data_IF_295165460239
#
_entry.id   IF_295165460239
#
_cell.length_a   1.000
_cell.length_b   1.000
_cell.length_c   1.000
_cell.angle_alpha   90.00
_cell.angle_beta   90.00
_cell.angle_gamma   90.00
#
_symmetry.space_group_name_H-M   'P 1'
#
loop_
_entity.id
_entity.type
_entity.pdbx_description
1 polymer ?
#
# COMPACT_ATOMS: atom_id res chain seq x y z
N UNK A 1 -6.10 -28.67 15.09
CA UNK A 1 -5.13 -27.78 16.28
C UNK A 1 -6.61 -27.26 16.72
N UNK A 2 -6.94 -27.61 17.58
CA UNK A 2 -8.25 -27.22 18.86
C UNK A 2 -7.69 -25.80 19.62
N UNK A 3 -6.98 -25.26 19.17
CA UNK A 3 -6.77 -23.66 19.76
C UNK A 3 -7.42 -22.90 19.72
N UNK A 4 -8.18 -22.15 20.34
CA UNK A 4 -9.16 -20.99 20.43
C UNK A 4 -8.64 -19.69 20.36
N UNK A 5 -8.32 -18.62 19.18
CA UNK A 5 -7.98 -17.59 18.77
C UNK A 5 -8.58 -16.46 20.35
N UNK A 6 -7.50 -15.65 20.19
CA UNK A 6 -7.80 -14.27 20.50
C UNK A 6 -8.92 -13.62 20.14
N UNK A 7 -9.14 -13.62 18.72
CA UNK A 7 -9.98 -12.83 18.16
C UNK A 7 -11.44 -13.69 18.58
N UNK A 8 -11.75 -14.96 18.57
CA UNK A 8 -12.26 -15.86 18.95
C UNK A 8 -13.17 -15.20 19.71
N UNK A 9 -12.17 -15.23 21.12
CA UNK A 9 -12.55 -15.01 22.57
C UNK A 9 -13.23 -13.62 22.71
N UNK A 10 -12.61 -12.51 21.97
CA UNK A 10 -13.31 -11.10 22.29
C UNK A 10 -14.33 -10.88 21.21
N UNK A 11 -14.64 -11.27 20.17
CA UNK A 11 -15.89 -11.62 19.25
C UNK A 11 -16.99 -11.98 20.04
N UNK A 12 -17.14 -13.24 20.48
CA UNK A 12 -18.05 -14.60 21.03
C UNK A 12 -17.56 -14.76 22.32
N UNK A 13 -17.06 -13.53 23.25
CA UNK A 13 -17.03 -13.74 24.66
C UNK A 13 -17.92 -14.53 25.41
N UNK A 14 -19.25 -14.34 25.20
CA UNK A 14 -20.48 -14.74 25.91
C UNK A 14 -20.65 -16.45 25.70
N UNK A 15 -19.42 -17.05 24.73
CA UNK A 15 -19.29 -18.00 24.63
C UNK A 15 -18.53 -19.43 25.36
N UNK A 16 -17.29 -18.18 25.32
CA UNK A 16 -16.57 -18.89 26.44
C UNK A 16 -15.94 -18.79 28.02
N UNK A 17 -16.99 -17.39 28.39
CA UNK A 17 -17.21 -17.07 29.97
C UNK A 17 -17.82 -18.36 30.62
N UNK A 18 -17.05 -18.58 31.82
CA UNK A 18 -16.73 -20.02 32.66
C UNK A 18 -16.62 -21.51 31.84
N UNK A 19 -15.91 -21.16 30.75
CA UNK A 19 -15.31 -22.27 30.35
C UNK A 19 -13.87 -22.70 29.82
N UNK A 20 -13.39 -23.70 29.84
CA UNK A 20 -12.17 -24.29 29.84
C UNK A 20 -11.67 -23.83 28.17
N UNK A 21 -11.03 -22.70 28.42
CA UNK A 21 -10.29 -22.73 26.85
C UNK A 21 -8.64 -23.22 26.81
N UNK A 22 -8.17 -23.45 25.47
CA UNK A 22 -6.54 -23.87 25.34
C UNK A 22 -6.34 -22.71 23.83
N UNK A 23 -5.13 -21.50 24.31
CA UNK A 23 -4.83 -20.35 23.45
C UNK A 23 -3.46 -21.26 23.26
N UNK A 24 -2.67 -20.73 21.93
CA UNK A 24 -1.71 -20.33 21.96
C UNK A 24 -0.76 -19.27 21.41
N UNK A 25 0.25 -18.80 21.96
CA UNK A 25 0.91 -17.27 21.66
C UNK A 25 2.09 -17.27 22.19
N UNK A 26 2.36 -16.02 21.64
CA UNK A 26 3.99 -15.40 22.17
C UNK A 26 3.61 -14.43 23.44
N UNK A 27 4.66 -14.27 24.19
CA UNK A 27 4.73 -13.57 25.30
C UNK A 27 5.14 -12.22 25.25
N UNK A 28 4.49 -11.26 25.43
CA UNK A 28 4.62 -10.30 25.50
C UNK A 28 5.01 -9.40 26.72
N UNK A 29 4.64 -9.91 28.16
CA UNK A 29 5.33 -9.32 29.17
C UNK A 29 4.74 -10.90 30.33
N UNK A 30 5.74 -10.26 31.30
CA UNK A 30 5.17 -11.35 32.71
C UNK A 30 5.64 -11.05 33.96
N UNK A 31 4.73 -10.59 34.65
CA UNK A 31 4.85 -9.30 36.09
C UNK A 31 4.92 -11.05 36.91
N UNK A 32 5.40 -11.43 38.18
CA UNK A 32 5.29 -12.62 39.18
C UNK A 32 5.45 -11.93 40.40
N UNK A 33 4.88 -12.71 41.39
CA UNK A 33 4.89 -12.82 42.98
C UNK A 33 5.72 -13.60 43.39
N UNK A 34 5.34 -13.81 44.64
CA UNK A 34 5.81 -15.25 45.45
C UNK A 34 4.64 -16.28 44.92
N UNK A 35 3.26 -16.28 44.73
CA UNK A 35 2.62 -16.90 44.57
C UNK A 35 1.79 -17.08 43.28
N UNK A 36 1.73 -16.50 42.64
CA UNK A 36 1.05 -16.36 41.40
C UNK A 36 1.76 -14.98 40.02
N UNK A 37 1.14 -15.24 39.07
CA UNK A 37 1.83 -13.86 38.41
C UNK A 37 0.86 -13.93 37.09
N UNK A 38 1.47 -13.11 36.31
CA UNK A 38 0.59 -12.29 34.96
C UNK A 38 1.58 -12.54 33.62
N UNK A 39 0.63 -13.39 32.93
CA UNK A 39 1.54 -13.05 31.53
C UNK A 39 0.39 -12.80 30.92
N UNK A 40 0.88 -11.68 29.77
CA UNK A 40 0.47 -11.07 28.50
C UNK A 40 1.07 -11.88 27.20
N UNK A 41 -0.25 -12.42 26.40
CA UNK A 41 0.10 -13.43 24.85
C UNK A 41 -0.76 -12.37 24.34
N UNK A 42 -0.55 -12.17 23.05
CA UNK A 42 -0.64 -12.31 21.73
C UNK A 42 -0.55 -13.57 20.62
N UNK A 43 -1.75 -13.75 20.30
CA UNK A 43 -1.47 -15.24 19.34
C UNK A 43 -1.46 -14.66 17.83
N UNK A 44 -1.44 -13.26 17.55
CA UNK A 44 -1.54 -12.81 16.33
C UNK A 44 -2.99 -12.43 15.43
N UNK A 45 -3.63 -13.31 16.55
CA UNK A 45 -5.19 -13.43 15.44
C UNK A 45 -5.88 -11.88 15.77
N UNK A 46 -5.41 -10.95 16.89
CA UNK A 46 -6.42 -9.55 16.99
C UNK A 46 -5.34 -8.70 17.80
N UNK A 47 -5.67 -7.04 17.41
CA UNK A 47 -4.63 -6.92 18.24
C UNK A 47 -4.66 -6.47 19.57
N UNK A 48 -5.40 -6.43 20.22
CA UNK A 48 -6.26 -6.81 21.73
C UNK A 48 -5.17 -8.28 22.19
N UNK A 49 -4.28 -8.21 23.39
CA UNK A 49 -3.96 -8.98 24.08
C UNK A 49 -4.57 -9.43 24.98
N UNK A 50 -4.54 -10.90 25.61
CA UNK A 50 -5.20 -11.71 26.37
C UNK A 50 -4.11 -11.73 27.69
N UNK A 51 -4.41 -11.19 28.75
CA UNK A 51 -4.21 -11.37 30.64
C UNK A 51 -4.46 -13.67 30.88
N UNK A 52 -2.79 -13.91 31.44
CA UNK A 52 -3.17 -15.11 31.73
C UNK A 52 -2.08 -14.75 33.34
N UNK A 53 -3.03 -15.48 34.03
CA UNK A 53 -3.27 -15.52 35.69
C UNK A 53 -2.28 -17.33 36.09
N UNK A 54 -1.60 -17.18 36.31
CA UNK A 54 -0.67 -18.48 36.97
C UNK A 54 -0.29 -18.72 38.06
N UNK A 55 -0.01 -19.83 39.22
CA UNK A 55 -0.15 -19.58 40.51
C UNK A 55 0.83 -20.79 40.79
N UNK A 56 1.13 -20.75 41.89
CA UNK A 56 2.63 -21.52 42.66
C UNK A 56 2.12 -23.07 42.88
N UNK A 57 0.65 -22.81 42.52
CA UNK A 57 0.23 -24.62 42.53
C UNK A 57 0.85 -25.53 41.23
N UNK A 58 1.33 -24.86 40.23
CA UNK A 58 1.83 -25.51 38.94
C UNK A 58 3.01 -25.86 39.06
N UNK A 59 3.78 -27.16 38.39
CA UNK A 59 5.00 -28.10 38.51
C UNK A 59 5.77 -26.88 37.96
N UNK A 60 5.66 -26.13 37.07
CA UNK A 60 6.64 -25.66 36.14
C UNK A 60 6.95 -24.22 36.64
N UNK A 61 5.94 -23.72 37.53
CA UNK A 61 5.77 -22.21 38.12
C UNK A 61 7.24 -21.11 38.13
N UNK A 62 8.40 -22.37 38.44
CA UNK A 62 9.68 -21.97 38.57
C UNK A 62 10.05 -21.46 37.21
N UNK A 63 10.04 -22.14 36.03
CA UNK A 63 9.98 -21.71 34.76
C UNK A 63 9.52 -20.84 34.18
N UNK A 64 7.86 -20.54 34.40
CA UNK A 64 7.00 -20.16 34.07
C UNK A 64 7.80 -18.40 34.15
N UNK A 65 7.48 -18.09 35.60
CA UNK A 65 8.06 -17.08 36.20
C UNK A 65 9.36 -16.06 35.37
N UNK A 66 10.05 -16.97 34.90
CA UNK A 66 11.37 -16.45 34.73
C UNK A 66 11.30 -16.21 32.81
N UNK A 67 10.07 -16.66 32.20
CA UNK A 67 9.98 -16.77 30.99
C UNK A 67 10.46 -14.62 30.38
N UNK A 68 11.41 -15.20 29.18
CA UNK A 68 11.55 -14.10 28.70
C UNK A 68 10.70 -13.31 27.45
N UNK A 69 10.14 -11.94 27.19
CA UNK A 69 9.31 -11.91 25.99
C UNK A 69 9.99 -12.27 24.73
N UNK A 70 8.46 -13.15 23.93
CA UNK A 70 8.81 -13.56 22.81
C UNK A 70 9.43 -15.15 22.66
N UNK A 71 8.70 -15.95 24.27
CA UNK A 71 8.96 -16.91 24.32
C UNK A 71 7.04 -17.55 23.72
N UNK A 72 6.78 -18.40 22.96
CA UNK A 72 6.14 -19.25 22.86
C UNK A 72 5.39 -20.41 23.85
N UNK A 73 4.31 -20.17 24.26
CA UNK A 73 3.79 -20.47 24.92
C UNK A 73 2.09 -21.50 24.61
N UNK A 74 1.58 -22.60 25.02
CA UNK A 74 0.23 -22.80 24.71
C UNK A 74 -0.38 -22.87 26.43
N UNK A 75 -1.39 -22.28 26.48
CA UNK A 75 -2.09 -22.23 27.76
C UNK A 75 -3.47 -22.78 27.79
N UNK A 76 -3.85 -23.59 28.73
CA UNK A 76 -5.01 -23.96 28.94
C UNK A 76 -5.32 -23.43 30.39
N UNK A 77 -6.74 -23.23 30.30
CA UNK A 77 -7.52 -22.16 31.84
C UNK A 77 -9.04 -21.90 31.39
N UNK A 78 -9.44 -21.54 32.89
CA UNK A 78 -11.07 -20.94 32.37
C UNK A 78 -10.79 -19.68 32.41
N UNK A 79 -11.30 -18.84 31.07
CA UNK A 79 -12.04 -17.96 30.68
C UNK A 79 -12.93 -16.81 32.10
N UNK A 80 -12.26 -16.11 32.45
CA UNK A 80 -13.04 -15.50 33.55
C UNK A 80 -13.27 -13.90 33.45
N UNK A 81 -14.58 -13.16 33.53
CA UNK A 81 -14.59 -12.07 33.82
C UNK A 81 -14.08 -11.07 34.35
N UNK A 82 -13.38 -10.14 34.05
CA UNK A 82 -12.72 -9.26 35.17
C UNK A 82 -13.63 -7.50 35.10
N UNK A 83 -14.55 -7.50 35.54
CA UNK A 83 -15.12 -6.19 35.02
C UNK A 83 -14.88 -4.77 35.82
N UNK A 84 -13.97 -5.22 37.02
CA UNK A 84 -12.94 -3.94 37.39
C UNK A 84 -11.54 -4.11 36.92
N UNK A 85 -11.56 -4.67 36.32
CA UNK A 85 -9.62 -4.46 35.60
C UNK A 85 -9.73 -3.63 34.25
N UNK A 86 -8.87 -3.45 33.92
CA UNK A 86 -8.34 -2.70 32.70
C UNK A 86 -8.91 -3.40 31.40
N UNK A 87 -8.41 -5.06 31.40
CA UNK A 87 -9.36 -5.84 30.62
C UNK A 87 -10.24 -6.40 31.13
N UNK A 88 -11.52 -6.92 29.94
CA UNK A 88 -12.77 -7.48 30.00
C UNK A 88 -12.57 -9.03 30.61
N UNK A 89 -11.56 -9.38 30.57
CA UNK A 89 -11.69 -11.12 30.70
C UNK A 89 -9.94 -11.29 31.19
N UNK A 90 -9.90 -12.06 31.71
CA UNK A 90 -8.50 -13.35 32.11
C UNK A 90 -8.69 -14.75 31.67
N UNK A 91 -7.59 -15.28 31.62
CA UNK A 91 -7.68 -16.84 31.88
C UNK A 91 -6.70 -16.99 33.20
N UNK A 92 -7.73 -18.12 33.70
CA UNK A 92 -7.18 -18.62 35.04
C UNK A 92 -6.59 -19.72 35.01
N UNK A 93 -5.20 -19.99 34.38
CA UNK A 93 -4.54 -21.02 33.71
C UNK A 93 -4.54 -22.14 34.69
N UNK A 94 -4.77 -23.61 34.10
CA UNK A 94 -4.70 -24.80 34.83
C UNK A 94 -3.22 -25.02 34.41
N UNK A 95 -2.52 -24.97 33.41
CA UNK A 95 -1.04 -25.49 32.56
C UNK A 95 -0.90 -24.24 31.81
N UNK A 96 0.29 -23.99 31.50
CA UNK A 96 1.36 -23.41 30.64
C UNK A 96 2.53 -24.36 30.01
N UNK A 97 2.50 -24.62 29.04
CA UNK A 97 3.25 -25.39 28.24
C UNK A 97 4.46 -24.13 27.42
N UNK A 98 5.70 -24.30 27.86
CA UNK A 98 6.30 -23.46 26.74
C UNK A 98 6.78 -24.54 26.01
N UNK A 99 6.73 -23.83 24.31
CA UNK A 99 6.65 -24.34 22.92
C UNK A 99 8.32 -24.08 23.04
N UNK A 100 8.61 -22.98 22.99
CA UNK A 100 10.12 -22.31 22.43
C UNK A 100 10.47 -21.25 23.61
N UNK A 101 11.21 -21.40 24.09
CA UNK A 101 11.98 -20.68 24.84
C UNK A 101 12.50 -19.34 24.16
N UNK A 102 12.67 -18.17 24.64
CA UNK A 102 13.41 -17.15 24.61
C UNK A 102 14.79 -16.73 24.74
N UNK A 103 15.30 -16.10 23.95
CA UNK A 103 16.76 -15.97 24.02
C UNK A 103 16.84 -14.57 25.09
N UNK A 104 18.00 -14.22 26.18
CA UNK A 104 17.76 -13.17 27.10
C UNK A 104 18.62 -11.74 26.09
N UNK A 105 19.39 -11.98 24.66
CA UNK A 105 19.12 -10.96 24.15
C UNK A 105 18.23 -10.76 23.20
N UNK A 106 16.94 -11.13 23.12
CA UNK A 106 16.25 -10.72 22.17
C UNK A 106 15.53 -8.82 21.94
N UNK A 107 15.56 -8.81 20.73
CA UNK A 107 15.59 -7.25 20.75
C UNK A 107 14.69 -6.28 20.71
N UNK A 108 13.26 -7.16 21.04
CA UNK A 108 12.08 -6.09 21.12
C UNK A 108 11.56 -6.09 22.65
N UNK A 109 12.79 -5.66 23.56
CA UNK A 109 12.36 -5.80 25.00
C UNK A 109 10.77 -4.90 25.29
N UNK A 110 10.77 -5.01 26.64
CA UNK A 110 9.49 -4.16 26.94
C UNK A 110 10.20 -2.16 26.96
N UNK A 111 10.46 -1.92 25.94
CA UNK A 111 10.72 -0.26 25.75
C UNK A 111 10.16 0.25 24.20
N UNK A 112 10.35 1.68 24.02
CA UNK A 112 9.59 2.07 22.92
C UNK A 112 11.27 1.76 21.95
N UNK A 113 10.64 1.59 20.56
CA UNK A 113 12.01 1.13 19.57
C UNK A 113 11.43 2.58 18.79
N UNK A 114 12.20 3.01 18.23
CA UNK A 114 12.28 4.02 16.72
C UNK A 114 11.91 2.84 15.56
N UNK A 115 11.09 3.82 14.51
CA UNK A 115 10.91 3.11 13.22
C UNK A 115 12.24 2.60 12.67
N UNK A 116 13.39 3.72 13.06
CA UNK A 116 14.54 3.28 12.21
C UNK A 116 15.45 1.92 12.58
N UNK A 117 15.50 1.53 13.58
CA UNK A 117 15.66 0.63 14.94
C UNK A 117 14.94 -0.66 14.15
N UNK A 118 13.41 -0.29 14.10
CA UNK A 118 12.64 -1.44 13.55
C UNK A 118 12.96 -2.11 11.96
N UNK A 119 13.73 -1.42 11.44
CA UNK A 119 13.71 -1.54 10.05
C UNK A 119 15.12 -2.09 9.71
N UNK A 120 15.86 -1.95 10.74
CA UNK A 120 17.47 -3.28 10.52
C UNK A 120 16.97 -4.82 11.56
N UNK A 121 15.89 -4.64 11.96
CA UNK A 121 15.31 -5.95 11.95
C UNK A 121 14.00 -6.44 11.25
N UNK A 122 13.41 -5.89 10.51
CA UNK A 122 12.35 -6.29 9.52
C UNK A 122 11.76 -7.53 9.76
N UNK A 123 12.60 -8.86 10.20
CA UNK A 123 11.65 -10.25 10.40
C UNK A 123 10.82 -9.95 11.58
N UNK A 124 11.35 -9.06 12.59
CA UNK A 124 10.88 -9.17 13.48
C UNK A 124 9.68 -8.28 14.36
N UNK A 125 10.03 -6.86 13.43
CA UNK A 125 9.28 -5.65 13.81
C UNK A 125 7.75 -6.26 13.69
N UNK A 126 7.17 -6.96 12.61
CA UNK A 126 5.80 -7.24 13.13
C UNK A 126 5.22 -7.80 14.46
N UNK A 127 6.19 -8.26 14.97
CA UNK A 127 5.93 -9.00 16.63
C UNK A 127 5.36 -7.38 17.47
N UNK A 128 5.86 -6.39 17.20
CA UNK A 128 5.58 -5.18 17.97
C UNK A 128 3.91 -4.24 17.73
N UNK A 129 3.22 -3.77 18.45
CA UNK A 129 2.15 -3.72 18.18
C UNK A 129 1.71 -2.34 16.87
N UNK A 130 2.52 -1.45 16.53
CA UNK A 130 2.60 -0.68 15.36
C UNK A 130 2.96 -1.63 14.13
N UNK A 131 3.38 -2.99 14.15
CA UNK A 131 3.47 -3.44 12.48
C UNK A 131 2.56 -4.54 12.64
N UNK A 132 2.22 -5.11 13.92
CA UNK A 132 0.74 -5.56 13.86
C UNK A 132 -0.36 -4.99 13.22
N UNK A 133 -0.51 -3.66 13.87
CA UNK A 133 -1.95 -3.05 13.14
C UNK A 133 -1.49 -2.55 11.57
N UNK A 134 -0.26 -2.10 11.13
CA UNK A 134 0.05 -1.71 9.91
C UNK A 134 -0.56 -2.87 9.15
N UNK A 135 0.28 -4.08 9.18
CA UNK A 135 0.22 -5.09 8.48
C UNK A 135 -1.26 -6.07 8.13
N UNK A 136 -2.14 -5.87 9.04
CA UNK A 136 -3.47 -6.13 9.77
C UNK A 136 -4.26 -4.92 9.04
N UNK A 137 -3.90 -3.67 8.95
CA UNK A 137 -4.74 -2.49 8.07
C UNK A 137 -4.18 -2.77 6.25
N UNK A 138 -3.20 -3.49 6.15
CA UNK A 138 -2.48 -3.45 4.67
C UNK A 138 -3.39 -4.60 4.17
N UNK A 139 -3.77 -5.42 5.10
CA UNK A 139 -4.65 -6.61 4.60
C UNK A 139 -5.55 -6.55 3.87
N UNK A 140 -6.13 -5.93 5.06
CA UNK A 140 -7.73 -5.42 4.98
C UNK A 140 -7.98 -4.63 3.69
N UNK A 141 -7.25 -3.24 3.64
CA UNK A 141 -7.06 -2.32 2.72
C UNK A 141 -7.28 -3.38 0.93
N UNK A 142 -6.09 -4.09 0.64
CA UNK A 142 -6.04 -5.18 -0.02
C UNK A 142 -7.35 -5.77 -0.37
N UNK A 143 -7.83 -6.39 0.47
CA UNK A 143 -9.31 -7.61 0.39
C UNK A 143 -10.08 -6.33 -0.12
N UNK A 144 -10.17 -5.45 0.59
CA UNK A 144 -11.38 -4.11 0.10
C UNK A 144 -11.26 -3.72 -1.26
N UNK A 145 -10.06 -3.34 -1.57
CA UNK A 145 -10.08 -3.16 -2.75
C UNK A 145 -10.64 -4.31 -4.40
N UNK A 146 -10.07 -5.54 -4.14
CA UNK A 146 -10.79 -6.39 -4.60
C UNK A 146 -12.33 -6.77 -4.71
N UNK A 147 -12.83 -6.89 -3.12
CA UNK A 147 -14.29 -6.67 -3.00
C UNK A 147 -14.68 -5.53 -3.91
N UNK A 148 -14.19 -4.41 -3.73
CA UNK A 148 -14.96 -3.65 -4.36
C UNK A 148 -15.05 -3.75 -6.28
N UNK A 149 -14.01 -3.91 -6.61
CA UNK A 149 -13.96 -4.29 -8.17
C UNK A 149 -14.53 -5.55 -8.24
N UNK A 150 -14.50 -6.49 -7.92
CA UNK A 150 -15.67 -7.81 -8.28
C UNK A 150 -16.74 -7.45 -8.08
N UNK A 151 -17.78 -6.92 -7.17
CA UNK A 151 -18.84 -6.32 -6.87
C UNK A 151 -19.11 -5.51 -7.93
N UNK A 152 -18.49 -4.84 -8.68
CA UNK A 152 -18.82 -4.01 -9.65
C UNK A 152 -18.44 -4.89 -11.23
N UNK A 153 -18.54 -5.89 -11.10
CA UNK A 153 -17.83 -6.56 -12.45
C UNK A 153 -16.78 -6.11 -13.12
N UNK A 154 -15.58 -5.81 -12.71
CA UNK A 154 -14.55 -5.71 -13.43
C UNK A 154 -13.88 -6.60 -12.74
N UNK A 155 -12.95 -7.42 -14.03
CA UNK A 155 -11.99 -8.83 -14.30
C UNK A 155 -10.78 -8.74 -13.84
N UNK A 156 -10.53 -9.36 -12.42
CA UNK A 156 -8.60 -9.15 -11.97
C UNK A 156 -7.83 -9.76 -13.19
N UNK A 157 -6.94 -9.27 -13.48
CA UNK A 157 -5.71 -9.41 -14.52
C UNK A 157 -4.47 -9.21 -13.92
N UNK A 158 -4.15 -10.65 -14.37
CA UNK A 158 -2.57 -10.71 -14.26
C UNK A 158 -1.63 -9.94 -15.28
N UNK A 159 -0.78 -8.80 -15.43
CA UNK A 159 -0.03 -8.48 -16.34
C UNK A 159 1.36 -8.92 -16.31
N UNK A 160 2.14 -8.82 -16.98
CA UNK A 160 3.20 -9.71 -16.86
C UNK A 160 4.21 -8.12 -16.09
N UNK A 161 5.41 -9.06 -15.21
CA UNK A 161 6.20 -8.43 -14.49
C UNK A 161 7.32 -7.93 -15.68
N UNK A 162 7.86 -8.68 -16.02
CA UNK A 162 8.98 -9.00 -16.82
C UNK A 162 8.47 -8.12 -18.33
N UNK A 163 9.09 -7.67 -19.08
CA UNK A 163 8.31 -7.09 -19.92
C UNK A 163 9.84 -6.35 -20.77
N UNK A 164 9.22 -6.09 -21.84
CA UNK A 164 10.24 -5.45 -23.08
C UNK A 164 9.84 -3.93 -23.31
N UNK A 165 8.89 -3.61 -23.09
CA UNK A 165 7.89 -1.94 -23.23
C UNK A 165 8.15 -1.68 -21.97
N UNK A 166 8.76 0.13 -22.07
CA UNK A 166 8.37 1.01 -21.39
C UNK A 166 6.68 1.59 -21.62
N UNK A 167 6.03 1.67 -19.80
CA UNK A 167 4.56 2.05 -19.89
C UNK A 167 4.87 3.26 -20.33
N UNK A 168 5.74 4.50 -19.24
CA UNK A 168 6.15 5.49 -19.32
C UNK A 168 6.57 6.27 -20.37
N UNK A 169 7.56 5.54 -20.70
CA UNK A 169 8.44 6.40 -22.45
C UNK A 169 9.58 6.52 -21.81
N UNK A 170 9.96 6.65 -20.41
CA UNK A 170 11.38 7.31 -20.06
C UNK A 170 11.73 6.79 -18.72
N UNK A 171 10.79 5.86 -18.37
CA UNK A 171 11.41 4.81 -17.11
C UNK A 171 12.98 4.11 -16.39
N UNK A 172 13.10 4.64 -15.44
CA UNK A 172 14.65 3.82 -15.36
C UNK A 172 13.84 2.53 -14.89
N UNK A 173 14.55 1.49 -15.77
CA UNK A 173 13.88 0.47 -15.25
C UNK A 173 14.89 -0.76 -14.86
N UNK A 174 14.66 -1.81 -14.38
CA UNK A 174 15.26 -2.81 -13.65
C UNK A 174 15.33 -3.71 -14.45
N UNK A 175 16.43 -3.82 -15.31
CA UNK A 175 16.98 -5.06 -16.44
C UNK A 175 16.94 -6.55 -15.68
N UNK A 176 16.36 -6.73 -16.40
CA UNK A 176 16.23 -8.75 -16.35
C UNK A 176 17.06 -9.38 -17.37
N UNK A 177 18.38 -10.00 -16.93
CA UNK A 177 19.39 -10.85 -17.55
C UNK A 177 20.01 -11.93 -17.01
N UNK A 178 19.93 -13.00 -17.68
CA UNK A 178 20.37 -14.59 -17.60
C UNK A 178 21.75 -14.64 -17.88
N UNK A 179 22.93 -13.52 -18.58
CA UNK A 179 24.12 -13.39 -18.88
C UNK A 179 24.98 -13.29 -17.56
N UNK A 180 26.13 -14.22 -17.86
CA UNK A 180 26.92 -13.51 -16.99
C UNK A 180 27.60 -12.36 -17.29
N UNK A 181 27.55 -11.38 -15.94
CA UNK A 181 27.82 -10.15 -15.74
C UNK A 181 29.64 -9.60 -16.37
N UNK A 182 30.42 -10.58 -15.69
CA UNK A 182 31.84 -11.05 -16.01
C UNK A 182 31.87 -11.00 -17.79
N UNK A 183 31.33 -11.87 -17.99
CA UNK A 183 31.55 -12.31 -19.65
C UNK A 183 30.42 -12.00 -20.49
N UNK A 184 30.03 -10.86 -20.72
CA UNK A 184 28.68 -10.38 -21.88
C UNK A 184 28.83 -10.43 -23.18
N UNK A 185 28.16 -11.32 -23.44
CA UNK A 185 28.18 -11.76 -25.34
C UNK A 185 27.90 -10.50 -25.89
N UNK A 186 29.03 -9.92 -26.91
CA UNK A 186 28.55 -9.04 -27.55
C UNK A 186 28.61 -9.15 -29.08
N UNK A 187 27.90 -8.66 -29.90
CA UNK A 187 27.63 -8.37 -31.15
C UNK A 187 29.38 -7.33 -31.62
N UNK A 188 29.52 -7.75 -33.07
CA UNK A 188 31.08 -7.08 -34.09
C UNK A 188 31.08 -5.63 -33.46
N UNK A 189 29.78 -5.02 -33.24
CA UNK A 189 29.65 -3.39 -33.29
C UNK A 189 30.25 -3.08 -31.95
N UNK A 190 30.44 -4.03 -30.78
CA UNK A 190 30.83 -3.82 -29.63
C UNK A 190 29.38 -3.76 -28.52
N UNK A 191 28.30 -4.02 -28.86
CA UNK A 191 26.99 -3.91 -28.53
C UNK A 191 26.62 -5.45 -27.82
N UNK A 192 25.71 -5.29 -26.49
CA UNK A 192 25.56 -6.29 -25.90
C UNK A 192 24.77 -7.23 -27.07
N UNK A 193 25.44 -8.65 -27.51
CA UNK A 193 24.23 -9.65 -28.16
C UNK A 193 23.11 -10.22 -27.33
N UNK A 194 22.24 -9.62 -27.14
CA UNK A 194 20.51 -9.86 -26.89
C UNK A 194 20.16 -11.29 -27.45
N UNK A 195 20.63 -11.35 -28.47
CA UNK A 195 20.21 -12.84 -28.87
C UNK A 195 20.42 -14.21 -28.12
N UNK A 196 21.35 -14.11 -27.54
CA UNK A 196 21.70 -15.06 -26.76
C UNK A 196 21.42 -15.17 -24.96
N UNK A 197 20.23 -14.14 -24.71
CA UNK A 197 19.92 -14.36 -23.15
C UNK A 197 18.87 -14.79 -23.66
N UNK A 198 18.08 -15.10 -22.24
CA UNK A 198 16.87 -15.89 -21.98
C UNK A 198 15.91 -16.09 -23.10
N UNK A 199 15.10 -14.33 -23.04
CA UNK A 199 14.05 -14.02 -23.82
C UNK A 199 14.70 -13.80 -25.40
N UNK A 200 15.74 -13.88 -25.62
CA UNK A 200 16.30 -13.01 -26.36
C UNK A 200 16.34 -11.59 -27.39
N UNK A 201 16.26 -11.00 -26.27
CA UNK A 201 16.02 -9.27 -26.17
C UNK A 201 15.94 -9.00 -24.80
N UNK A 202 16.01 -7.70 -24.56
CA UNK A 202 16.28 -6.92 -23.54
C UNK A 202 14.66 -6.88 -23.16
N UNK A 203 15.15 -7.46 -21.85
CA UNK A 203 13.97 -7.05 -20.94
C UNK A 203 14.03 -6.52 -19.33
N UNK A 204 13.22 -5.72 -18.62
CA UNK A 204 13.17 -5.24 -17.55
C UNK A 204 11.62 -5.88 -16.76
N UNK A 205 12.14 -5.12 -15.08
CA UNK A 205 10.81 -5.74 -14.69
C UNK A 205 9.77 -4.32 -15.09
N UNK A 206 8.69 -4.25 -15.14
CA UNK A 206 7.54 -3.65 -15.22
C UNK A 206 7.62 -2.49 -14.23
N UNK A 207 7.40 -1.17 -14.80
CA UNK A 207 6.45 0.16 -13.99
C UNK A 207 5.35 -0.01 -13.93
N UNK A 208 4.47 -0.34 -14.28
CA UNK A 208 3.08 -0.92 -14.39
C UNK A 208 2.66 -1.69 -15.60
N UNK A 209 1.60 -1.90 -15.41
CA UNK A 209 0.77 -3.10 -15.88
C UNK A 209 -0.88 -2.18 -16.87
N UNK A 210 -0.46 -0.76 -16.98
CA UNK A 210 -1.63 -0.64 -17.36
C UNK A 210 -1.15 -1.03 -19.44
N UNK A 211 -0.47 -0.83 -20.61
CA UNK A 211 -0.70 -1.12 -21.40
C UNK A 211 -1.17 -2.30 -21.67
N UNK A 212 -0.64 -3.18 -21.10
CA UNK A 212 -1.24 -4.81 -20.75
C UNK A 212 -2.57 -5.11 -20.60
N UNK A 213 -3.28 -4.62 -19.54
CA UNK A 213 -4.39 -4.24 -19.35
C UNK A 213 -5.59 -3.56 -19.88
N UNK A 214 -5.15 -2.66 -20.77
CA UNK A 214 -6.00 -1.72 -21.77
C UNK A 214 -6.47 -2.72 -22.99
N UNK A 215 -5.31 -4.01 -23.15
CA UNK A 215 -5.70 -4.78 -24.08
C UNK A 215 -6.93 -5.88 -23.82
N UNK A 216 -6.99 -6.00 -22.51
CA UNK A 216 -8.24 -6.78 -21.96
C UNK A 216 -9.44 -5.64 -21.41
N UNK A 217 -8.77 -4.63 -21.55
CA UNK A 217 -10.29 -3.57 -20.99
C UNK A 217 -11.04 -3.66 -22.75
N UNK A 218 -10.22 -3.93 -23.64
CA UNK A 218 -10.84 -3.81 -25.33
C UNK A 218 -11.72 -4.83 -25.44
N UNK A 219 -12.00 -5.93 -24.49
CA UNK A 219 -12.51 -7.36 -24.53
C UNK A 219 -13.39 -7.26 -23.18
N UNK A 220 -13.18 -7.30 -22.40
CA UNK A 220 -13.81 -7.31 -21.07
C UNK A 220 -14.19 -5.87 -20.22
N UNK A 221 -14.31 -4.71 -21.24
CA UNK A 221 -14.95 -3.90 -20.78
C UNK A 221 -14.24 -3.30 -19.27
N UNK A 222 -14.51 -3.92 -18.38
CA UNK A 222 -13.79 -2.79 -16.73
C UNK A 222 -12.61 -4.05 -16.48
N UNK A 223 -11.68 -3.89 -16.19
CA UNK A 223 -10.41 -4.76 -15.73
C UNK A 223 -9.78 -3.87 -14.63
N UNK A 224 -9.21 -4.29 -13.90
CA UNK A 224 -8.18 -4.09 -12.88
C UNK A 224 -6.85 -4.89 -12.61
N UNK A 225 -5.63 -4.10 -12.66
CA UNK A 225 -4.64 -5.06 -11.86
C UNK A 225 -4.11 -4.91 -10.81
N UNK A 226 -3.48 -5.51 -9.90
CA UNK A 226 -3.41 -5.15 -8.45
C UNK A 226 -1.86 -6.36 -8.49
N UNK A 227 -0.50 -5.26 -8.54
CA UNK A 227 0.53 -6.25 -8.95
C UNK A 227 1.45 -5.39 -8.55
N UNK A 228 3.12 -6.03 -8.22
CA UNK A 228 3.92 -5.43 -8.18
C UNK A 228 4.88 -4.70 -9.52
N UNK A 229 4.88 -3.57 -8.72
CA UNK A 229 5.65 -2.84 -9.71
C UNK A 229 7.36 -2.37 -9.64
N UNK A 230 8.09 -1.52 -10.19
CA UNK A 230 9.23 -2.01 -9.97
C UNK A 230 9.92 -0.10 -10.88
N UNK A 231 11.03 0.64 -9.88
CA UNK A 231 11.31 1.74 -10.62
C UNK A 231 12.72 2.11 -9.58
N UNK A 232 13.95 2.21 -10.87
CA UNK A 232 15.31 1.78 -10.84
C UNK A 232 15.42 3.57 -10.02
N UNK A 233 14.95 4.49 -9.98
CA UNK A 233 15.06 5.91 -9.57
C UNK A 233 15.71 5.68 -8.81
N UNK A 234 16.93 6.28 -8.75
CA UNK A 234 18.12 6.91 -7.52
C UNK A 234 17.43 7.73 -6.33
N UNK A 235 16.34 8.14 -5.88
CA UNK A 235 15.08 8.66 -4.73
C UNK A 235 15.33 8.00 -3.65
N UNK A 236 15.87 8.86 -2.60
CA UNK A 236 16.17 8.61 -1.08
C UNK A 236 14.84 9.36 -0.41
N UNK A 237 13.28 9.69 -0.34
CA UNK A 237 12.54 10.23 -0.09
C UNK A 237 11.43 8.95 1.11
N UNK A 238 10.56 9.53 1.53
CA UNK A 238 9.97 9.06 2.50
C UNK A 238 8.94 8.11 2.30
N UNK A 239 8.58 8.45 0.71
CA UNK A 239 7.41 8.18 -0.28
C UNK A 239 7.65 7.13 -1.50
N UNK A 240 9.14 6.84 -1.92
CA UNK A 240 9.85 6.29 -2.64
C UNK A 240 10.26 4.94 -2.60
N UNK A 241 10.24 3.72 -3.31
CA UNK A 241 10.21 2.46 -2.76
C UNK A 241 10.44 2.01 -4.49
N UNK A 242 11.61 1.20 -4.44
CA UNK A 242 12.16 -0.04 -5.49
C UNK A 242 11.48 -0.51 -6.35
N UNK A 243 10.26 -1.24 -5.24
CA UNK A 243 8.88 -2.42 -5.49
C UNK A 243 8.04 -1.53 -4.46
N UNK A 244 7.31 -1.78 -4.99
CA UNK A 244 6.09 -1.43 -4.72
C UNK A 244 4.68 -2.06 -5.63
N UNK A 245 3.35 -2.09 -4.79
CA UNK A 245 2.26 -2.05 -5.52
C UNK A 245 1.35 -1.23 -6.25
N UNK A 246 0.60 -2.11 -7.46
CA UNK A 246 -0.16 -0.66 -8.12
C UNK A 246 -1.10 -1.01 -8.01
N UNK A 247 -2.92 -0.49 -8.09
CA UNK A 247 -4.12 -0.58 -8.37
C UNK A 247 -4.31 0.28 -9.47
N UNK A 248 -4.37 -0.51 -10.76
CA UNK A 248 -4.78 0.43 -12.14
C UNK A 248 -5.89 0.05 -13.05
N UNK A 249 -6.61 0.41 -12.40
CA UNK A 249 -8.37 -0.01 -12.92
C UNK A 249 -8.24 0.47 -14.61
N UNK A 250 -9.05 -0.46 -15.44
CA UNK A 250 -8.83 0.49 -17.59
C UNK A 250 -10.47 -0.20 -17.45
N UNK A 251 -10.98 1.32 -18.03
CA UNK A 251 -12.47 1.19 -17.99
C UNK A 251 -13.04 1.72 -19.62
N UNK A 252 -13.38 0.51 -20.46
CA UNK A 252 -13.78 1.05 -21.95
C UNK A 252 -15.04 1.73 -22.16
N UNK A 253 -15.44 2.69 -22.59
CA UNK A 253 -16.51 3.53 -22.97
C UNK A 253 -16.41 4.15 -22.39
N UNK A 254 -15.94 4.54 -20.95
CA UNK A 254 -15.74 5.92 -19.80
C UNK A 254 -14.78 7.08 -20.07
N UNK A 255 -15.16 7.89 -20.32
CA UNK A 255 -14.32 9.35 -20.15
C UNK A 255 -13.60 9.80 -18.34
N UNK A 256 -13.10 11.17 -18.91
CA UNK A 256 -12.30 11.23 -17.61
C UNK A 256 -13.16 11.49 -16.40
N UNK A 257 -14.48 11.86 -16.46
CA UNK A 257 -15.13 12.24 -15.21
C UNK A 257 -15.36 10.85 -14.60
N UNK A 258 -15.89 9.63 -15.85
CA UNK A 258 -16.25 8.46 -15.28
C UNK A 258 -15.04 7.80 -14.39
N UNK A 259 -13.79 8.89 -14.84
CA UNK A 259 -12.83 7.46 -13.83
C UNK A 259 -12.35 8.23 -12.67
N UNK A 260 -12.73 10.27 -12.97
CA UNK A 260 -12.79 10.28 -11.29
C UNK A 260 -13.55 9.84 -10.71
N UNK A 261 -15.11 9.73 -10.89
CA UNK A 261 -16.32 9.13 -9.90
C UNK A 261 -15.48 7.70 -9.65
N UNK A 262 -15.13 6.85 -10.41
CA UNK A 262 -14.71 5.34 -10.02
C UNK A 262 -13.94 5.51 -8.67
N UNK A 263 -12.43 6.44 -8.93
CA UNK A 263 -11.55 7.15 -8.00
C UNK A 263 -11.98 7.00 -7.09
N UNK A 264 -13.23 8.22 -6.98
CA UNK A 264 -13.43 8.84 -5.69
C UNK A 264 -14.62 7.52 -5.25
N UNK A 265 -15.22 6.97 -5.79
CA UNK A 265 -16.10 5.78 -4.65
C UNK A 265 -14.98 4.69 -3.95
N UNK A 266 -14.05 4.22 -4.92
CA UNK A 266 -13.30 3.48 -4.50
C UNK A 266 -12.23 3.76 -3.31
N UNK A 267 -12.03 5.60 -3.12
CA UNK A 267 -11.01 5.68 -2.22
C UNK A 267 -12.49 5.29 -1.35
N UNK A 268 -13.66 6.06 -0.91
CA UNK A 268 -14.11 6.17 -0.06
C UNK A 268 -14.65 4.85 0.51
N UNK A 269 -14.82 3.63 -0.30
CA UNK A 269 -15.24 2.03 -0.13
C UNK A 269 -13.84 1.86 0.31
N UNK A 270 -12.65 1.78 0.50
CA UNK A 270 -11.91 0.92 1.46
C UNK A 270 -11.64 2.14 2.59
N UNK A 271 -11.39 3.25 2.69
CA UNK A 271 -11.64 4.09 3.56
C UNK A 271 -12.78 3.21 5.01
N UNK A 272 -13.92 3.34 4.29
CA UNK A 272 -15.06 2.70 5.44
C UNK A 272 -14.95 1.54 5.41
N UNK A 273 -14.38 0.48 4.63
CA UNK A 273 -14.06 -1.00 5.14
C UNK A 273 -12.87 -0.97 5.78
N UNK A 274 -12.17 -0.59 6.16
CA UNK A 274 -11.10 -0.30 7.29
C UNK A 274 -11.09 0.25 8.69
N UNK A 275 -12.08 1.28 8.50
CA UNK A 275 -12.34 1.88 9.62
C UNK A 275 -14.18 1.00 10.29
N UNK A 276 -14.60 0.15 9.35
CA UNK A 276 -15.53 -0.73 10.05
C UNK A 276 -15.12 -1.79 10.58
N UNK A 277 -13.63 -2.67 10.01
CA UNK A 277 -13.22 -3.41 10.16
C UNK A 277 -11.76 -4.21 10.95
N UNK A 278 -11.52 -2.70 10.96
CA UNK A 278 -10.05 -2.83 12.15
C UNK A 278 -9.94 -1.51 13.06
N UNK A 279 -11.38 -1.83 13.87
CA UNK A 279 -11.33 0.12 14.90
C UNK A 279 -10.58 -0.33 15.77
N UNK A 280 -9.66 -1.35 16.41
CA UNK A 280 -8.72 -1.11 17.20
C UNK A 280 -7.74 -0.92 16.99
N UNK A 281 -7.33 -1.39 15.54
CA UNK A 281 -6.10 -0.66 14.81
C UNK A 281 -5.82 0.89 14.79
N UNK A 282 -7.49 1.31 13.93
CA UNK A 282 -7.42 2.53 13.62
C UNK A 282 -7.63 3.42 14.85
N UNK A 283 -7.78 2.99 15.88
CA UNK A 283 -8.03 4.09 17.22
C UNK A 283 -6.52 3.70 17.56
N UNK A 284 -6.03 2.73 17.68
CA UNK A 284 -4.44 3.04 18.17
C UNK A 284 -3.41 3.90 17.40
N UNK A 285 -3.31 3.68 15.79
CA UNK A 285 -3.11 5.04 14.94
C UNK A 285 -3.15 6.34 15.17
N UNK A 286 -4.64 6.45 15.18
CA UNK A 286 -5.13 8.05 15.67
C UNK A 286 -4.82 8.48 17.13
N UNK A 287 -4.44 7.43 18.35
CA UNK A 287 -3.68 7.80 19.57
C UNK A 287 -2.21 7.48 19.32
N UNK A 288 -1.44 7.07 19.03
CA UNK A 288 0.05 6.63 18.99
C UNK A 288 0.70 7.59 17.53
N UNK A 289 0.02 7.85 16.32
CA UNK A 289 1.11 7.55 15.10
C UNK A 289 0.48 8.69 14.87
N UNK A 290 -1.07 9.03 14.15
CA UNK A 290 -1.23 10.33 13.64
C UNK A 290 -2.37 10.99 14.27
N UNK A 291 -2.37 11.82 15.62
CA UNK A 291 -3.03 12.60 15.88
C UNK A 291 -4.24 13.69 15.13
N UNK A 292 -5.52 12.96 14.61
CA UNK A 292 -6.99 13.28 14.16
C UNK A 292 -6.97 12.83 12.64
N UNK A 293 -6.03 11.47 12.98
CA UNK A 293 -6.38 10.27 11.59
C UNK A 293 -7.92 10.36 11.34
N UNK A 294 -8.34 9.73 12.42
CA UNK A 294 -9.77 9.57 12.14
C UNK A 294 -10.75 10.68 11.42
N UNK A 295 -10.65 12.16 12.26
CA UNK A 295 -11.28 12.83 11.96
C UNK A 295 -10.85 13.20 10.41
N UNK A 296 -10.02 13.17 9.96
CA UNK A 296 -9.47 13.52 8.43
C UNK A 296 -10.05 12.36 7.56
N UNK A 297 -10.09 10.91 7.87
CA UNK A 297 -10.46 9.90 7.37
C UNK A 297 -12.07 10.33 6.89
N UNK A 298 -12.78 10.54 8.03
CA UNK A 298 -14.16 10.31 8.28
C UNK A 298 -14.65 11.84 7.41
N UNK A 299 -13.84 13.16 7.21
CA UNK A 299 -13.96 14.40 6.81
C UNK A 299 -14.09 13.78 5.23
N UNK A 300 -12.87 13.16 4.55
CA UNK A 300 -13.23 12.41 3.31
C UNK A 300 -14.14 11.59 3.16
N UNK A 301 -14.40 10.99 3.77
CA UNK A 301 -15.85 10.18 3.38
C UNK A 301 -17.08 10.85 3.67
N UNK A 302 -17.08 12.13 3.98
CA UNK A 302 -18.47 12.97 4.17
C UNK A 302 -17.78 13.84 3.43
N UNK A 303 -17.03 14.40 2.47
CA UNK A 303 -16.79 14.99 1.55
C UNK A 303 -17.24 14.71 -0.09
N UNK A 304 -17.75 15.62 -0.65
CA UNK A 304 -17.81 15.90 -1.98
C UNK A 304 -16.18 16.40 -2.68
N UNK A 305 -15.69 15.72 -3.61
CA UNK A 305 -14.13 15.79 -3.77
C UNK A 305 -13.92 17.20 -4.42
N UNK A 306 -13.37 18.03 -4.42
CA UNK A 306 -13.21 19.19 -5.70
C UNK A 306 -13.30 18.85 -6.65
N UNK A 307 -13.35 20.10 -6.99
CA UNK A 307 -12.46 20.14 -8.80
C UNK A 307 -11.93 21.21 -9.55
N UNK A 308 -10.57 21.46 -9.46
CA UNK A 308 -9.90 22.39 -10.09
C UNK A 308 -8.91 22.00 -11.19
N UNK A 309 -8.89 22.70 -12.82
CA UNK A 309 -7.98 22.49 -13.81
C UNK A 309 -6.53 22.76 -13.06
N UNK A 310 -5.72 22.18 -13.66
CA UNK A 310 -4.18 21.91 -13.67
C UNK A 310 -4.29 23.22 -13.54
N UNK A 311 -4.46 24.24 -14.82
CA UNK A 311 -4.20 26.16 -14.78
C UNK A 311 -4.95 26.89 -14.15
N UNK A 312 -5.98 26.29 -13.56
CA UNK A 312 -6.97 27.14 -12.57
C UNK A 312 -6.03 26.68 -11.22
N UNK A 313 -5.11 25.62 -11.07
CA UNK A 313 -4.54 25.33 -9.67
C UNK A 313 -3.66 25.98 -10.27
N UNK A 314 -2.70 26.15 -10.49
CA UNK A 314 -1.43 27.04 -11.12
C UNK A 314 -1.54 28.25 -10.69
N UNK A 315 -3.17 28.94 -11.32
CA UNK A 315 -3.44 30.26 -10.76
C UNK A 315 -3.48 31.00 -9.64
N UNK A 316 -3.92 29.92 -9.30
CA UNK A 316 -4.49 30.16 -7.29
C UNK A 316 -3.01 29.94 -6.49
N UNK A 317 -2.38 28.65 -6.67
CA UNK A 317 -0.74 28.76 -6.17
C UNK A 317 0.01 30.20 -6.64
N UNK A 318 0.22 30.16 -7.58
CA UNK A 318 1.26 32.03 -8.21
C UNK A 318 0.75 32.93 -7.22
N UNK A 319 -0.43 33.27 -6.83
CA UNK A 319 -0.78 34.15 -5.81
C UNK A 319 -0.25 33.54 -4.30
N UNK A 320 0.29 32.93 -3.83
CA UNK A 320 0.93 31.93 -3.05
C UNK A 320 2.02 31.86 -3.11
N UNK A 321 2.94 31.98 -3.98
CA UNK A 321 4.08 31.59 -4.42
C UNK A 321 5.54 31.96 -3.66
N UNK A 322 5.13 33.33 -2.67
CA UNK A 322 5.92 33.48 -1.65
C UNK A 322 6.10 32.08 -0.52
N UNK A 323 4.93 31.69 -0.13
CA UNK A 323 4.67 30.40 0.54
C UNK A 323 6.07 28.83 0.56
N UNK A 324 6.32 29.10 -0.88
CA UNK A 324 6.57 27.55 -1.53
C UNK A 324 8.37 27.63 -1.56
N UNK A 325 9.07 26.58 -1.60
CA UNK A 325 10.04 26.66 -1.53
C UNK A 325 10.27 25.79 -3.24
N UNK A 326 9.63 25.52 -3.72
CA UNK A 326 9.54 25.30 -5.14
C UNK A 326 8.18 26.50 -6.18
N UNK A 327 8.70 27.45 -6.67
CA UNK A 327 7.94 28.48 -7.10
C UNK A 327 7.16 27.70 -8.38
N UNK A 328 6.16 28.00 -8.66
CA UNK A 328 5.04 27.73 -9.31
C UNK A 328 4.96 27.95 -10.52
N UNK A 329 4.87 27.52 -11.47
CA UNK A 329 4.32 28.23 -13.20
C UNK A 329 3.82 27.23 -14.06
N UNK A 330 2.84 28.22 -14.66
CA UNK A 330 1.96 27.38 -15.76
C UNK A 330 3.19 26.09 -16.65
N UNK A 331 3.11 24.90 -16.35
CA UNK A 331 3.79 23.77 -17.32
C UNK A 331 5.24 23.47 -16.10
N UNK A 332 4.91 23.48 -15.18
CA UNK A 332 5.88 22.83 -13.61
C UNK A 332 5.14 21.45 -12.89
N UNK A 333 6.08 20.83 -12.87
CA UNK A 333 5.19 19.38 -12.14
C UNK A 333 4.86 19.89 -10.59
N UNK A 334 3.70 19.65 -10.34
CA UNK A 334 3.18 20.06 -8.80
C UNK A 334 4.24 19.22 -7.72
N UNK A 335 4.62 20.18 -6.53
CA UNK A 335 5.33 19.39 -5.77
C UNK A 335 3.97 19.14 -4.59
N UNK A 336 4.86 18.25 -3.47
CA UNK A 336 3.97 17.57 -2.44
C UNK A 336 3.08 19.25 -1.80
N UNK A 337 4.12 20.16 -1.68
CA UNK A 337 3.70 21.59 -0.80
C UNK A 337 2.72 21.99 -1.69
N UNK A 338 2.66 21.89 -3.01
CA UNK A 338 1.70 22.70 -3.70
C UNK A 338 0.55 21.92 -3.64
N UNK A 339 0.75 20.40 -3.88
CA UNK A 339 -0.88 19.83 -3.91
C UNK A 339 -1.70 19.55 -2.23
N UNK A 340 -0.51 19.83 -1.46
CA UNK A 340 -0.82 19.87 0.03
C UNK A 340 -1.42 21.50 0.50
N UNK A 341 -0.87 22.44 -0.33
CA UNK A 341 -1.71 23.69 -0.09
C UNK A 341 -3.29 24.18 -0.48
N UNK A 342 -3.35 23.29 -2.07
CA UNK A 342 -4.73 22.60 -2.76
C UNK A 342 -5.52 22.36 -1.25
N UNK A 343 -5.33 21.16 -0.97
CA UNK A 343 -6.04 20.36 -0.29
C UNK A 343 -6.18 20.62 1.24
N UNK A 344 -5.35 21.25 1.65
CA UNK A 344 -5.49 21.66 3.56
C UNK A 344 -5.63 23.53 3.51
N UNK A 345 -5.26 24.28 2.44
CA UNK A 345 -5.80 25.36 2.25
C UNK A 345 -6.68 25.65 1.96
N UNK A 346 -6.65 25.67 0.53
CA UNK A 346 -7.61 26.55 -0.45
C UNK A 346 -8.94 25.25 -0.16
N UNK A 347 -8.97 24.23 -0.55
CA UNK A 347 -10.37 23.38 -0.44
C UNK A 347 -10.58 23.05 0.33
N UNK A 348 -9.62 22.66 1.55
CA UNK A 348 -9.87 22.05 2.71
C UNK A 348 -10.83 20.69 2.54
N UNK A 349 -10.37 19.65 1.17
CA UNK A 349 -10.98 18.42 1.08
C UNK A 349 -10.03 17.98 -0.35
N UNK A 350 -10.62 16.78 -0.32
CA UNK A 350 -9.59 15.90 -1.99
C UNK A 350 -10.36 16.83 -2.93
N UNK A 351 -9.22 17.21 -3.79
CA UNK A 351 -9.78 17.39 -5.19
C UNK A 351 -9.24 16.73 -6.02
N UNK A 352 -9.87 16.77 -7.58
CA UNK A 352 -8.94 16.37 -8.75
C UNK A 352 -8.99 17.58 -9.40
N UNK A 353 -7.46 17.72 -9.86
CA UNK A 353 -7.18 18.12 -10.59
C UNK A 353 -6.59 17.61 -11.74
N UNK A 354 -7.88 17.99 -13.19
CA UNK A 354 -8.03 17.25 -14.36
C UNK A 354 -6.50 18.51 -15.22
N UNK A 355 -6.55 18.37 -17.03
CA UNK A 355 -6.43 18.88 -17.61
C UNK A 355 -4.47 19.81 -17.66
N UNK A 356 -3.59 18.51 -17.58
CA UNK A 356 -2.29 19.01 -17.05
C UNK A 356 -1.65 18.98 -18.60
N UNK A 357 -0.37 20.01 -18.59
CA UNK A 357 -0.04 20.08 -20.11
C UNK A 357 0.80 18.79 -20.29
N UNK A 358 1.19 18.74 -21.69
CA UNK A 358 1.11 17.71 -22.34
C UNK A 358 2.75 17.38 -22.69
N UNK A 359 3.33 18.02 -22.03
CA UNK A 359 4.71 18.32 -21.67
C UNK A 359 5.41 17.33 -20.29
N UNK A 360 4.32 17.61 -19.93
CA UNK A 360 4.96 16.53 -18.16
C UNK A 360 4.10 15.64 -17.61
N UNK A 361 3.17 14.81 -19.10
CA UNK A 361 2.47 13.52 -18.93
C UNK A 361 3.05 12.90 -20.14
N UNK A 362 2.63 11.80 -19.81
CA UNK A 362 2.82 10.48 -20.65
C UNK A 362 1.97 10.68 -21.80
N UNK A 363 2.73 9.61 -23.12
CA UNK A 363 2.60 9.59 -24.29
C UNK A 363 1.12 9.08 -24.45
N UNK A 364 0.73 8.44 -23.92
CA UNK A 364 -0.94 7.83 -23.79
C UNK A 364 -1.72 8.55 -23.86
N UNK A 365 -1.90 9.71 -22.94
CA UNK A 365 -2.87 10.34 -22.57
C UNK A 365 -3.73 11.10 -23.54
N UNK A 366 -5.22 11.40 -23.44
CA UNK A 366 -5.55 11.94 -24.52
C UNK A 366 -5.42 13.57 -25.10
N UNK A 367 -5.41 13.63 -26.37
CA UNK A 367 -4.79 15.42 -25.97
C UNK A 367 -6.09 15.83 -26.45
N UNK A 368 -6.34 16.94 -25.51
CA UNK A 368 -7.35 17.78 -25.22
C UNK A 368 -7.49 18.89 -26.80
N UNK A 369 -8.89 19.62 -26.74
CA UNK A 369 -8.95 20.33 -27.78
C UNK A 369 -8.06 21.57 -28.50
N UNK A 370 -7.45 22.10 -27.15
CA UNK A 370 -6.35 22.94 -26.90
C UNK A 370 -5.31 22.47 -27.69
N UNK A 371 -4.80 21.27 -27.52
CA UNK A 371 -3.90 21.20 -28.55
C UNK A 371 -2.37 21.20 -27.59
N UNK A 372 -2.67 21.62 -26.35
CA UNK A 372 -1.32 22.29 -25.22
C UNK A 372 -1.63 21.40 -23.90
N UNK A 373 -3.32 20.62 -23.40
CA UNK A 373 -3.13 19.95 -22.48
C UNK A 373 -3.70 18.49 -22.59
N UNK A 374 -3.32 17.52 -21.80
CA UNK A 374 -4.03 16.23 -21.78
C UNK A 374 -5.15 15.94 -20.84
N UNK A 375 -6.22 15.33 -21.50
CA UNK A 375 -7.37 14.49 -20.05
C UNK A 375 -6.74 13.16 -19.30
N UNK A 376 -5.64 14.04 -18.38
CA UNK A 376 -5.10 13.66 -17.31
C UNK A 376 -5.99 14.35 -16.03
N UNK A 377 -5.63 13.33 -14.70
CA UNK A 377 -6.16 13.92 -13.64
C UNK A 377 -5.30 13.27 -12.43
N UNK A 378 -4.76 14.04 -11.64
CA UNK A 378 -4.60 13.68 -9.93
C UNK A 378 -5.50 13.89 -9.06
N UNK A 379 -5.95 12.83 -8.19
CA UNK A 379 -6.44 12.79 -7.23
C UNK A 379 -5.50 13.33 -5.80
N UNK A 380 -5.75 14.44 -5.20
CA UNK A 380 -4.73 14.64 -4.32
C UNK A 380 -5.48 14.91 -2.81
N UNK A 381 -5.23 14.59 -1.64
CA UNK A 381 -6.00 13.94 -0.77
C UNK A 381 -4.69 15.43 0.41
N UNK A 382 -5.42 15.59 1.77
CA UNK A 382 -4.92 16.02 2.91
C UNK A 382 -3.72 15.25 3.43
N UNK A 383 -2.99 16.02 3.64
CA UNK A 383 -2.03 15.14 4.44
C UNK A 383 -0.56 14.39 3.05
N UNK A 384 -1.12 13.56 2.56
CA UNK A 384 -0.55 13.21 1.51
C UNK A 384 -0.21 13.99 -0.23
N UNK A 385 -1.34 14.56 -0.19
CA UNK A 385 -1.16 14.93 -1.81
C UNK A 385 -1.37 13.70 -2.61
N UNK A 386 -0.68 13.95 -3.89
CA UNK A 386 -1.14 12.89 -5.17
C UNK A 386 -0.97 11.48 -4.37
N UNK A 387 -2.46 10.68 -4.91
CA UNK A 387 -2.66 9.27 -4.00
C UNK A 387 -3.26 8.86 -5.49
N UNK A 388 -3.64 9.30 -6.40
CA UNK A 388 -3.95 8.90 -7.26
C UNK A 388 -4.18 9.20 -8.52
N UNK A 389 -3.25 9.39 -9.79
CA UNK A 389 -3.39 9.31 -10.81
C UNK A 389 -3.76 8.79 -12.31
N UNK A 390 -4.10 9.39 -13.21
CA UNK A 390 -5.06 8.52 -14.00
C UNK A 390 -5.03 9.70 -15.22
N UNK A 391 -5.74 9.27 -16.17
CA UNK A 391 -6.42 9.73 -17.56
C UNK A 391 -7.42 9.13 -18.32
N UNK A 392 -8.11 9.94 -19.28
CA UNK A 392 -8.69 9.02 -20.61
C UNK A 392 -7.33 8.89 -21.42
N UNK A 393 -7.77 8.22 -22.08
CA UNK A 393 -6.34 7.34 -23.32
C UNK A 393 -6.63 7.58 -24.69
N UNK A 394 -5.75 8.13 -25.20
CA UNK A 394 -5.78 8.57 -26.21
C UNK A 394 -6.43 7.35 -27.52
N UNK A 395 -7.59 7.50 -27.64
CA UNK A 395 -8.29 7.33 -28.83
C UNK A 395 -8.07 6.81 -30.29
N UNK A 396 -7.50 7.75 -31.02
CA UNK A 396 -7.26 8.20 -32.10
C UNK A 396 -6.02 7.38 -32.47
N UNK A 397 -5.53 6.35 -33.15
CA UNK A 397 -4.57 6.10 -33.89
C UNK A 397 -3.73 6.94 -34.14
N UNK A 398 -4.11 8.18 -35.38
CA UNK A 398 -2.97 9.22 -35.93
C UNK A 398 -3.04 9.78 -34.71
N UNK A 399 -3.33 10.55 -33.73
CA UNK A 399 -3.12 11.23 -32.73
C UNK A 399 -1.63 10.34 -31.88
N UNK A 400 -2.02 9.25 -31.70
CA UNK A 400 -1.19 8.43 -30.99
C UNK A 400 0.27 8.49 -31.47
N UNK A 401 0.21 7.96 -32.54
CA UNK A 401 1.17 8.17 -33.30
C UNK A 401 2.10 9.27 -33.57
N UNK A 402 1.55 10.39 -33.61
CA UNK A 402 2.16 11.63 -33.70
C UNK A 402 2.67 12.07 -32.32
N UNK A 403 1.86 11.76 -31.36
CA UNK A 403 2.85 11.77 -29.71
C UNK A 403 3.74 10.81 -29.96
N UNK A 404 3.95 10.07 -30.17
CA UNK A 404 4.94 8.66 -30.16
C UNK A 404 6.06 9.08 -31.18
N UNK A 405 5.85 9.92 -32.46
CA UNK A 405 6.72 10.68 -33.04
C UNK A 405 7.29 12.08 -32.49
N UNK A 406 6.60 13.12 -31.79
CA UNK A 406 6.59 14.21 -31.33
C UNK A 406 8.00 13.51 -30.25
N UNK A 407 7.80 12.22 -28.93
CA UNK A 407 8.60 11.89 -28.00
C UNK A 407 9.57 10.72 -28.97
N UNK A 408 9.82 10.39 -29.89
CA UNK A 408 11.00 9.97 -30.75
C UNK A 408 10.48 8.55 -29.91
N UNK A 409 9.46 7.88 -29.51
CA UNK A 409 9.47 6.71 -29.26
C UNK A 409 8.86 5.70 -30.48
N UNK A 410 9.93 4.51 -30.48
CA UNK A 410 9.69 3.59 -31.44
C UNK A 410 8.30 2.68 -31.67
N UNK A 411 7.93 3.02 -32.56
CA UNK A 411 6.22 2.26 -32.55
C UNK A 411 6.73 0.71 -32.48
N UNK A 412 7.47 0.20 -33.24
CA UNK A 412 7.10 -1.06 -33.14
C UNK A 412 7.77 -1.71 -31.67
N UNK A 413 8.34 -1.05 -30.62
CA UNK A 413 7.82 -1.67 -29.32
C UNK A 413 6.82 -1.40 -28.83
N UNK A 414 5.94 -1.34 -29.50
CA UNK A 414 4.69 -0.68 -29.13
C UNK A 414 3.02 -1.10 -30.11
N UNK A 415 3.46 -2.25 -31.16
CA UNK A 415 2.47 -2.07 -32.36
C UNK A 415 1.73 -3.15 -31.55
N UNK A 416 1.40 -3.60 -30.55
CA UNK A 416 0.14 -4.44 -29.45
C UNK A 416 -0.79 -3.30 -29.47
N UNK A 417 -0.07 -2.29 -28.61
CA UNK A 417 -0.93 -1.13 -28.27
C UNK A 417 -1.56 0.07 -29.47
N UNK A 418 -0.50 0.06 -30.37
CA UNK A 418 -1.34 0.45 -31.63
C UNK A 418 -2.23 -0.20 -32.46
N UNK A 419 -2.37 -1.49 -31.88
CA UNK A 419 -3.04 -2.23 -32.53
C UNK A 419 -4.76 -1.69 -32.15
N UNK A 420 -4.44 -2.19 -30.86
CA UNK A 420 -6.10 -1.84 -30.07
C UNK A 420 -6.50 -0.56 -30.82
N UNK A 421 -6.07 0.40 -31.38
CA UNK A 421 -6.68 2.01 -32.08
C UNK A 421 -6.96 1.54 -33.59
N UNK A 422 -6.63 0.72 -33.60
CA UNK A 422 -6.71 -0.46 -35.37
C UNK A 422 -7.77 -0.96 -35.90
N UNK A 423 -7.98 -2.01 -34.43
CA UNK A 423 -9.12 -3.12 -34.15
C UNK A 423 -10.30 -2.79 -33.53
N UNK A 424 -11.13 -2.09 -33.65
CA UNK A 424 -12.18 -1.32 -33.08
C UNK A 424 -12.02 -0.74 -31.56
N UNK A 425 -11.22 0.08 -32.02
CA UNK A 425 -11.10 1.46 -30.83
C UNK A 425 -11.86 1.96 -29.91
N UNK A 426 -11.96 2.19 -29.21
CA UNK A 426 -12.68 2.54 -28.17
C UNK A 426 -12.31 3.80 -26.83
N UNK A 427 -13.18 4.42 -26.57
CA UNK A 427 -13.36 5.49 -25.20
C UNK A 427 -12.76 4.75 -24.54
N UNK A 428 -11.78 5.24 -23.64
CA UNK A 428 -11.63 4.20 -22.66
C UNK A 428 -10.60 5.27 -21.25
N UNK A 429 -10.62 4.89 -20.32
CA UNK A 429 -10.11 5.75 -19.12
C UNK A 429 -9.43 4.88 -18.62
N UNK A 430 -8.86 5.27 -17.12
CA UNK A 430 -7.91 3.97 -15.88
C UNK A 430 -7.11 5.09 -14.90
N UNK A 431 -6.84 4.68 -13.95
CA UNK A 431 -6.14 5.54 -13.37
C UNK A 431 -5.16 4.24 -12.20
N UNK A 432 -4.00 5.13 -12.03
CA UNK A 432 -3.18 4.32 -10.71
C UNK A 432 -3.29 4.42 -9.36
N UNK A 433 -3.46 3.79 -8.91
CA UNK A 433 -3.63 4.06 -6.93
C UNK A 433 -2.03 3.34 -6.53
N UNK A 434 -1.48 4.08 -5.98
CA UNK A 434 -0.24 3.65 -5.66
C UNK A 434 -0.34 2.82 -3.93
N UNK A 435 -0.44 1.58 -4.01
CA UNK A 435 -0.84 0.74 -2.45
C UNK A 435 -0.49 1.35 -1.62
N UNK A 436 1.34 1.25 -1.04
CA UNK A 436 1.51 1.64 -0.41
C UNK A 436 1.49 3.43 0.41
N UNK A 437 0.88 4.15 -0.45
CA UNK A 437 0.18 5.76 -0.38
C UNK A 437 -0.96 5.23 0.33
N UNK A 438 -1.95 4.87 -0.61
CA UNK A 438 -3.04 4.24 -0.04
C UNK A 438 -2.49 3.87 1.66
N UNK A 439 -1.73 2.47 1.93
CA UNK A 439 -1.75 1.87 3.38
C UNK A 439 -1.30 3.78 3.98
N UNK A 440 -0.04 4.14 3.51
CA UNK A 440 0.43 5.16 4.46
C UNK A 440 -0.65 6.65 5.00
N UNK A 441 -1.54 6.64 4.06
CA UNK A 441 -2.91 7.27 4.25
C UNK A 441 -3.71 6.68 5.37
N UNK A 442 -4.19 5.85 5.21
CA UNK A 442 -5.05 4.94 6.28
C UNK A 442 -4.65 4.69 7.38
N UNK A 443 -3.55 4.52 7.74
CA UNK A 443 -2.38 4.53 8.91
C UNK A 443 -1.74 5.91 9.84
N UNK A 444 -1.39 6.85 8.73
CA UNK A 444 -0.69 8.07 9.05
C UNK A 444 0.47 7.85 9.04
N UNK A 445 1.10 6.10 8.90
CA UNK A 445 2.60 5.92 9.04
C UNK A 445 2.84 7.14 7.97
N UNK A 446 4.26 8.25 8.52
CA UNK A 446 4.77 8.96 7.43
C UNK A 446 6.18 8.27 6.06
N UNK A 447 6.07 6.85 6.57
CA UNK A 447 7.53 6.66 5.66
C UNK A 447 6.93 5.63 5.09
N UNK A 448 7.01 5.10 3.31
CA UNK A 448 6.64 3.98 2.94
C UNK A 448 7.63 2.78 3.28
N UNK A 449 8.57 2.66 3.60
CA UNK A 449 9.42 2.19 4.43
C UNK A 449 8.18 0.91 5.47
N UNK A 450 7.79 1.66 6.32
CA UNK A 450 7.04 0.91 7.26
C UNK A 450 5.81 0.79 7.33
N UNK A 451 5.61 0.40 6.19
CA UNK A 451 4.31 0.45 5.51
C UNK A 451 4.34 -0.78 4.25
N UNK A 452 5.49 -1.48 4.54
CA UNK A 452 6.25 -2.42 3.17
C UNK A 452 6.87 -3.64 4.01
N UNK A 453 6.30 -5.18 4.13
CA UNK A 453 6.93 -5.99 4.63
C UNK A 453 8.33 -5.94 5.09
N UNK A 454 9.09 -6.33 4.13
CA UNK A 454 10.52 -5.72 3.58
C UNK A 454 10.69 -4.76 2.68
N UNK A 455 11.43 -3.91 2.82
CA UNK A 455 11.20 -2.42 2.05
C UNK A 455 12.40 -2.91 1.14
N UNK A 456 12.08 -2.91 -0.30
CA UNK A 456 13.70 -2.70 -1.22
C UNK A 456 13.55 -1.07 -1.95
N UNK A 457 14.62 -0.25 -1.34
CA UNK A 457 14.76 1.00 -1.41
C UNK A 457 16.17 0.89 -2.05
N UNK A 458 16.76 2.09 -2.43
CA UNK A 458 17.82 2.69 -2.57
C UNK A 458 19.48 1.94 -1.56
N UNK A 459 20.37 1.43 -2.29
CA UNK A 459 21.25 0.77 -1.13
C UNK A 459 20.65 -0.31 -0.18
N UNK A 460 19.25 -0.78 -0.20
CA UNK A 460 18.47 -1.65 0.44
C UNK A 460 17.93 -2.54 0.13
N UNK A 461 18.43 -4.32 0.29
CA UNK A 461 17.49 -5.18 0.03
C UNK A 461 17.75 -6.45 0.74
N UNK A 462 17.97 -5.84 2.40
CA UNK A 462 18.14 -6.64 3.18
C UNK A 462 16.94 -7.47 3.42
N UNK A 463 16.67 -9.03 3.59
CA UNK A 463 16.07 -9.69 3.68
C UNK A 463 14.75 -10.35 2.65
#
# INVERSE_FOLDING_TARGET
MNLTTVREIYRSRETYLDKEVQIGGWVRSVRGSKNFGFIVVSDGSYFETLQVVYHDTMPNFAEISKLNVGASIIVKGTLVATPEAKQPFEIQATEVAVEGPSASDYPLQKKRHSLEYLRTISHLRPRTNTFQAVFRVRSLAAYAIHQYFQERDFVYVHTPLITASDCEGAGEMFQVTTMDLNNVPKKDDSTVDYSQDFFGKPTNLTVSGQLNGETYAMAFRNIYTFGPTFRAENSNTTRHAAEFWMIEPEMAFADLNDNMEVAEDMLKYVIRYVLEHAPEEMNFFNQFIDKGLLDRLNHVLNSEFGHVTYTEAVRILEEHNDEFDYKVFWGCDLQTEHERYLTEKIFQKPVFVPDYPKEIKAFYMKMNEDGKTVAAMDCLVPGIGEIIGGSQREDSLEKLEARMDELGLKKEDYDFYLDLRKYGSARHSGFGLGFERCVMYLTGVSNIRDVIPFPRTVNNCEL
#
